data_IF_129497619906
#
_entry.id   IF_129497619906
#
_cell.length_a   1.000
_cell.length_b   1.000
_cell.length_c   1.000
_cell.angle_alpha   90.00
_cell.angle_beta   90.00
_cell.angle_gamma   90.00
#
_symmetry.space_group_name_H-M   'P 1'
#
loop_
_entity.id
_entity.type
_entity.pdbx_description
1 polymer ?
#
# COMPACT_ATOMS: atom_id res chain seq x y z
N UNK A 1 -16.03 25.26 11.39
CA UNK A 1 -16.77 25.17 11.78
C UNK A 1 -16.70 24.66 12.50
N UNK A 2 -15.57 24.62 11.99
CA UNK A 2 -16.11 24.34 12.09
C UNK A 2 -15.61 23.63 12.30
N UNK A 3 -15.86 23.57 11.01
CA UNK A 3 -15.36 23.60 11.32
C UNK A 3 -15.34 23.18 11.86
N UNK A 4 -14.24 23.72 11.62
CA UNK A 4 -14.35 23.29 11.69
C UNK A 4 -13.77 23.30 11.48
N UNK A 5 -12.68 23.69 11.31
CA UNK A 5 -12.69 23.70 11.70
C UNK A 5 -11.85 23.43 11.18
N UNK A 6 -10.90 23.49 11.49
CA UNK A 6 -10.87 23.16 11.09
C UNK A 6 -10.33 22.84 11.59
N UNK A 7 -9.83 23.27 11.09
CA UNK A 7 -9.49 23.08 11.41
C UNK A 7 -9.09 22.24 11.32
N UNK A 8 -8.28 23.21 11.13
CA UNK A 8 -8.55 23.30 11.67
C UNK A 8 -7.82 22.66 11.33
N UNK A 9 -7.10 22.13 10.61
CA UNK A 9 -7.19 21.75 10.24
C UNK A 9 -7.01 21.78 9.95
N UNK A 10 -7.03 21.88 9.34
CA UNK A 10 -8.04 21.22 9.53
C UNK A 10 -8.49 20.26 9.55
N UNK A 11 -8.16 20.91 9.10
CA UNK A 11 -9.25 20.91 8.58
C UNK A 11 -9.39 20.13 8.90
N UNK A 12 -8.67 20.65 8.11
CA UNK A 12 -9.43 20.57 8.09
C UNK A 12 -9.49 20.09 7.67
N UNK A 13 -9.62 20.89 7.30
CA UNK A 13 -10.05 20.21 7.14
C UNK A 13 -10.73 19.76 6.93
N UNK A 14 -10.78 20.34 6.45
CA UNK A 14 -11.54 19.35 6.50
C UNK A 14 -12.13 18.84 6.59
N UNK A 15 -11.97 19.00 6.23
CA UNK A 15 -13.01 18.41 6.25
C UNK A 15 -13.85 18.95 6.41
N UNK A 16 -13.81 19.19 5.60
CA UNK A 16 -14.62 18.75 6.16
C UNK A 16 -15.39 19.22 6.16
N UNK A 17 -15.17 18.77 5.50
CA UNK A 17 -16.08 18.58 5.48
C UNK A 17 -16.56 18.16 5.40
N UNK A 18 -17.09 18.39 5.26
CA UNK A 18 -17.63 17.44 5.50
C UNK A 18 -17.44 17.56 4.66
N UNK A 19 -16.99 17.58 4.28
CA UNK A 19 -17.21 16.47 3.76
C UNK A 19 -16.70 16.62 3.78
N UNK A 20 -16.49 16.69 3.20
CA UNK A 20 -15.71 16.34 2.93
C UNK A 20 -15.31 15.56 2.93
N UNK A 21 -14.34 15.97 2.58
CA UNK A 21 -13.30 15.26 2.89
C UNK A 21 -13.66 14.01 2.75
N UNK A 22 -13.58 14.00 2.99
CA UNK A 22 -13.52 12.42 2.40
C UNK A 22 -13.23 11.94 1.12
N UNK A 23 -13.32 12.77 0.76
CA UNK A 23 -13.19 12.24 -0.74
C UNK A 23 -11.93 11.77 -1.13
N UNK A 24 -10.59 11.35 -0.50
CA UNK A 24 -10.06 10.75 -0.85
C UNK A 24 -9.79 9.06 -0.19
N UNK A 25 -10.99 9.02 0.25
CA UNK A 25 -11.07 7.62 1.25
C UNK A 25 -11.40 6.62 -0.07
N UNK A 26 -10.99 5.46 -0.43
CA UNK A 26 -10.51 4.96 -1.15
C UNK A 26 -9.63 4.94 -2.34
N UNK A 27 -8.43 6.19 -1.96
CA UNK A 27 -7.41 6.03 -2.17
C UNK A 27 -6.54 5.65 -1.68
N UNK A 28 -5.90 4.40 -1.76
CA UNK A 28 -4.94 3.92 -0.67
C UNK A 28 -3.61 4.00 -1.46
N UNK A 29 -2.48 4.03 -0.30
CA UNK A 29 -1.02 4.14 -0.69
C UNK A 29 -0.11 2.92 -0.15
N UNK A 30 1.06 2.47 -1.03
CA UNK A 30 1.59 1.73 -0.34
C UNK A 30 2.69 2.71 -0.92
N UNK A 31 4.02 2.56 0.83
CA UNK A 31 4.73 3.53 1.15
C UNK A 31 5.90 2.72 1.81
N UNK A 32 7.41 3.12 1.36
CA UNK A 32 8.44 2.84 1.67
C UNK A 32 9.35 3.68 1.73
N UNK A 33 10.91 3.39 2.44
CA UNK A 33 11.45 4.33 2.39
C UNK A 33 12.86 3.53 2.17
N UNK A 34 13.74 4.33 1.26
CA UNK A 34 15.35 3.58 1.00
C UNK A 34 16.18 4.46 1.50
N UNK A 35 17.83 4.33 0.71
CA UNK A 35 18.33 5.35 0.72
C UNK A 35 18.34 6.71 0.20
N UNK A 36 17.26 6.91 -1.00
CA UNK A 36 17.25 7.86 -1.51
C UNK A 36 15.65 8.68 -0.90
N UNK A 37 15.39 7.85 -0.30
CA UNK A 37 14.58 9.23 0.54
C UNK A 37 12.67 8.19 0.63
N UNK A 38 11.91 8.88 0.43
CA UNK A 38 10.51 8.20 0.98
C UNK A 38 9.65 7.89 -0.53
N UNK A 39 9.24 6.85 -0.66
CA UNK A 39 8.22 6.75 -2.10
C UNK A 39 6.97 6.52 -1.55
N UNK A 40 5.79 6.74 -2.69
CA UNK A 40 4.75 6.43 -1.96
C UNK A 40 3.74 5.76 -3.80
N UNK A 41 3.59 4.90 -3.89
CA UNK A 41 2.29 4.30 -4.61
C UNK A 41 1.11 4.56 -4.80
N UNK A 42 0.33 4.87 -5.51
CA UNK A 42 -0.82 4.92 -5.30
C UNK A 42 -1.50 3.95 -5.93
N UNK A 43 -2.21 2.78 -5.32
CA UNK A 43 -3.25 1.66 -5.82
C UNK A 43 -4.47 2.31 -6.07
N UNK A 44 -4.29 2.52 -7.66
CA UNK A 44 -5.55 3.22 -8.18
C UNK A 44 -6.44 1.99 -8.87
N UNK A 45 -5.53 0.76 -9.23
CA UNK A 45 -5.95 -0.34 -10.16
C UNK A 45 -6.73 -1.29 -8.85
N UNK A 46 -7.96 -2.07 -9.87
CA UNK A 46 -8.04 -3.44 -9.16
C UNK A 46 -7.07 -4.41 -9.01
N UNK A 47 -5.84 -4.25 -9.86
CA UNK A 47 -4.84 -5.14 -9.40
C UNK A 47 -3.70 -4.40 -9.85
N UNK A 48 -2.49 -4.48 -9.31
CA UNK A 48 -0.88 -3.91 -8.82
C UNK A 48 -0.41 -4.76 -8.56
N UNK A 49 0.74 -5.13 -9.31
CA UNK A 49 1.87 -5.92 -9.42
C UNK A 49 2.97 -5.23 -8.36
N UNK A 50 3.57 -5.89 -7.66
CA UNK A 50 5.01 -5.18 -6.83
C UNK A 50 6.34 -5.82 -7.22
N UNK A 51 7.36 -5.74 -7.66
CA UNK A 51 8.37 -6.40 -7.72
C UNK A 51 9.65 -5.17 -8.08
N UNK A 52 10.68 -6.25 -8.82
CA UNK A 52 12.02 -5.24 -8.80
C UNK A 52 11.77 -5.10 -10.42
N UNK A 53 10.91 -5.40 -11.05
CA UNK A 53 11.43 -5.64 -12.42
C UNK A 53 10.30 -4.16 -13.30
N UNK A 54 10.85 -3.25 -13.94
CA UNK A 54 10.24 -2.12 -14.05
C UNK A 54 9.73 -2.23 -15.09
N UNK A 55 9.69 -3.40 -16.24
CA UNK A 55 8.62 -3.76 -16.73
C UNK A 55 7.88 -4.64 -16.55
N UNK A 56 7.55 -5.09 -15.24
CA UNK A 56 6.58 -6.30 -15.03
C UNK A 56 5.76 -5.75 -14.27
N UNK A 57 6.21 -4.83 -13.07
CA UNK A 57 6.01 -4.18 -11.66
C UNK A 57 4.89 -2.93 -11.99
N UNK A 58 3.99 -3.21 -11.25
CA UNK A 58 3.00 -1.24 -11.05
C UNK A 58 3.82 -0.60 -10.21
N UNK A 59 4.22 -1.19 -8.68
CA UNK A 59 4.78 -0.60 -8.03
C UNK A 59 6.53 -1.01 -7.93
N UNK A 60 7.29 -0.32 -8.44
CA UNK A 60 8.53 -0.85 -8.81
C UNK A 60 9.35 -0.76 -7.40
N UNK A 61 9.91 -1.59 -6.47
CA UNK A 61 10.87 -1.27 -5.25
C UNK A 61 12.05 -2.26 -5.75
N UNK A 62 13.12 -1.24 -5.85
CA UNK A 62 14.75 -1.44 -5.98
C UNK A 62 15.32 -1.86 -4.85
N UNK A 63 14.75 -2.82 -4.25
CA UNK A 63 15.46 -2.75 -2.67
C UNK A 63 15.97 -4.17 -2.72
N UNK A 64 16.85 -4.81 -2.19
CA UNK A 64 17.63 -6.05 -1.39
C UNK A 64 16.70 -7.22 -1.48
N UNK A 65 16.43 -8.55 -2.23
CA UNK A 65 15.66 -9.44 -1.43
C UNK A 65 14.34 -9.11 -2.14
N UNK A 66 14.01 -8.46 -2.93
CA UNK A 66 12.56 -7.95 -3.62
C UNK A 66 12.28 -8.76 -5.55
N UNK A 67 11.71 -9.38 -5.39
CA UNK A 67 11.36 -10.30 -6.52
C UNK A 67 11.31 -9.71 -7.63
N UNK A 68 11.33 -10.13 -8.80
CA UNK A 68 10.82 -8.89 -10.09
C UNK A 68 9.41 -9.45 -10.16
N UNK A 69 8.74 -10.30 -9.83
CA UNK A 69 7.23 -9.92 -9.60
C UNK A 69 7.40 -10.83 -7.72
N UNK A 70 6.79 -10.04 -7.23
CA UNK A 70 6.57 -10.18 -5.87
C UNK A 70 5.64 -10.72 -5.09
N UNK A 71 4.54 -9.64 -5.29
CA UNK A 71 3.59 -9.67 -4.84
C UNK A 71 2.39 -9.00 -5.98
N UNK A 72 1.23 -8.78 -5.05
CA UNK A 72 0.11 -8.30 -6.11
C UNK A 72 -1.51 -8.21 -4.79
N UNK A 73 -1.24 -6.98 -5.13
CA UNK A 73 -2.65 -6.32 -4.31
C UNK A 73 -3.70 -6.17 -5.57
N UNK A 74 -4.85 -6.90 -4.86
CA UNK A 74 -6.08 -6.49 -5.78
C UNK A 74 -7.33 -5.78 -5.04
N UNK A 75 -7.64 -5.20 -5.32
CA UNK A 75 -9.55 -4.69 -4.98
C UNK A 75 -10.58 -5.06 -5.28
N UNK A 76 -11.40 -5.80 -4.37
CA UNK A 76 -12.53 -6.65 -4.51
C UNK A 76 -13.73 -5.93 -3.81
N UNK A 77 -14.69 -4.78 -4.53
CA UNK A 77 -15.30 -4.13 -3.75
C UNK A 77 -14.95 -2.61 -3.01
N UNK A 78 -14.71 -2.67 -1.31
CA UNK A 78 -14.01 -1.70 -0.56
C UNK A 78 -12.68 -2.33 -0.46
N UNK A 79 -12.71 -3.92 -0.24
CA UNK A 79 -11.46 -4.51 0.12
C UNK A 79 -10.17 -4.45 -0.57
N UNK A 80 -8.97 -4.97 0.20
CA UNK A 80 -7.68 -4.79 -0.27
C UNK A 80 -7.62 -6.30 0.29
N UNK A 81 -6.87 -6.90 -0.96
CA UNK A 81 -5.61 -8.02 -0.58
C UNK A 81 -4.28 -8.32 -1.15
N UNK A 82 -3.57 -9.12 -0.34
CA UNK A 82 -2.45 -9.09 -0.87
C UNK A 82 -1.94 -10.43 -1.29
N UNK A 83 -0.98 -10.70 -2.13
CA UNK A 83 -1.10 -12.25 -2.39
C UNK A 83 0.90 -12.37 -2.87
N UNK A 84 1.44 -12.81 -2.16
CA UNK A 84 2.68 -13.83 -2.22
C UNK A 84 2.90 -14.48 -4.02
N UNK A 85 3.50 -14.09 -5.11
CA UNK A 85 3.63 -14.38 -6.01
C UNK A 85 4.95 -15.16 -6.28
N UNK A 86 4.84 -15.98 -5.44
CA UNK A 86 5.71 -17.31 -5.02
C UNK A 86 7.14 -16.41 -5.12
N UNK A 87 7.50 -15.33 -4.53
CA UNK A 87 8.86 -14.88 -4.26
C UNK A 87 9.78 -15.77 -3.45
N UNK A 88 11.27 -15.13 -3.50
CA UNK A 88 12.08 -15.67 -3.36
C UNK A 88 11.86 -15.74 -1.73
N UNK A 89 11.67 -14.39 -1.57
CA UNK A 89 11.91 -14.13 0.18
C UNK A 89 11.07 -13.61 0.98
N UNK A 90 9.39 -14.10 0.21
CA UNK A 90 8.72 -13.65 0.79
C UNK A 90 8.32 -12.86 1.40
N UNK A 91 7.01 -12.53 1.52
CA UNK A 91 5.91 -11.36 1.53
C UNK A 91 5.06 -11.80 2.94
N UNK A 92 5.12 -10.63 4.14
CA UNK A 92 4.61 -10.28 5.81
C UNK A 92 3.83 -9.59 5.54
N UNK A 93 2.73 -9.78 6.27
CA UNK A 93 2.01 -8.79 6.40
C UNK A 93 1.92 -9.01 8.14
N UNK A 94 1.76 -7.71 8.66
CA UNK A 94 1.96 -7.77 10.17
C UNK A 94 2.72 -8.49 11.01
N UNK A 95 4.11 -9.33 10.37
CA UNK A 95 4.68 -10.19 11.16
C UNK A 95 4.26 -11.29 10.50
N UNK A 96 3.22 -12.04 10.23
CA UNK A 96 2.43 -12.98 9.62
C UNK A 96 2.90 -13.26 7.76
N UNK A 97 3.93 -14.05 8.24
CA UNK A 97 4.43 -14.93 6.39
C UNK A 97 3.36 -15.44 6.02
N UNK A 98 2.82 -15.16 4.52
CA UNK A 98 1.79 -15.82 4.18
C UNK A 98 3.19 -17.04 2.86
N UNK A 99 2.28 -17.48 2.74
CA UNK A 99 2.50 -19.22 1.79
C UNK A 99 2.38 -18.59 0.28
N UNK A 100 3.05 -18.81 -0.61
CA UNK A 100 2.86 -19.02 -2.08
C UNK A 100 1.64 -19.23 -2.38
N UNK A 101 1.40 -17.77 -2.64
CA UNK A 101 0.10 -17.39 -3.80
C UNK A 101 -1.20 -17.03 -2.86
N UNK A 102 -0.91 -17.36 -1.30
CA UNK A 102 -1.72 -16.71 -0.34
C UNK A 102 -1.93 -15.55 -0.71
N UNK A 103 -3.62 -15.48 -0.10
CA UNK A 103 -4.32 -14.28 -0.46
C UNK A 103 -4.79 -13.90 1.13
N UNK A 104 -4.48 -12.86 1.71
CA UNK A 104 -4.31 -11.76 2.91
C UNK A 104 -4.87 -10.46 2.33
N UNK A 105 -5.94 -10.74 3.58
CA UNK A 105 -6.48 -9.61 3.47
C UNK A 105 -5.87 -8.24 4.12
N UNK A 106 -5.69 -7.08 3.69
CA UNK A 106 -4.64 -5.89 3.95
C UNK A 106 -5.78 -4.68 4.07
N UNK A 107 -5.68 -3.73 5.02
CA UNK A 107 -6.30 -2.65 5.79
C UNK A 107 -4.63 -1.37 5.81
N UNK A 108 -6.01 0.25 5.88
CA UNK A 108 -5.10 1.13 6.24
C UNK A 108 -3.77 0.81 7.28
N UNK A 109 -2.80 1.21 7.21
CA UNK A 109 -2.19 0.91 8.96
C UNK A 109 -1.07 -0.24 8.98
N UNK A 110 -1.84 -1.37 7.79
CA UNK A 110 -0.75 -2.91 7.96
C UNK A 110 0.57 -2.53 7.50
N UNK A 111 1.86 -3.52 7.96
CA UNK A 111 2.88 -3.15 8.11
C UNK A 111 2.75 -4.51 6.53
N UNK A 112 3.70 -4.35 5.59
CA UNK A 112 3.85 -5.17 4.66
C UNK A 112 5.82 -5.17 4.25
N UNK A 113 5.99 -6.67 4.57
CA UNK A 113 7.24 -6.47 4.36
C UNK A 113 7.41 -7.37 3.19
N UNK A 114 8.45 -6.67 1.79
CA UNK A 114 7.98 -6.87 0.58
C UNK A 114 9.90 -7.53 0.59
N UNK A 115 10.34 -8.73 0.60
CA UNK A 115 11.46 -8.99 0.51
C UNK A 115 12.09 -8.19 2.09
N UNK A 116 12.81 -7.41 1.58
CA UNK A 116 13.78 -6.69 2.35
C UNK A 116 12.94 -4.97 2.82
N UNK A 117 12.15 -4.79 1.58
CA UNK A 117 11.24 -3.34 1.77
C UNK A 117 10.37 -3.23 2.79
N UNK A 118 10.64 -2.41 3.92
CA UNK A 118 9.32 -2.69 4.47
C UNK A 118 8.30 -1.66 4.42
N UNK A 119 6.88 -1.46 3.88
CA UNK A 119 5.95 -1.00 3.26
C UNK A 119 4.99 -0.83 4.41
N UNK A 120 4.34 0.49 4.16
CA UNK A 120 2.93 0.34 5.14
C UNK A 120 2.16 0.54 4.00
N UNK A 121 0.86 0.16 4.01
CA UNK A 121 -0.46 0.06 3.26
C UNK A 121 -1.20 1.64 3.78
N UNK A 122 -1.50 2.54 3.43
CA UNK A 122 -2.07 3.91 4.08
C UNK A 122 -3.30 3.96 3.45
#
# INVERSE_FOLDING_TARGET
>A
MPESVPENREELYTVVLNGREEKNKGVHCLKWVDAKGSHSYEVRQDACVIGSAADRADCCILLPGVSRVHARITKEGDTYYIKDMNSTNGTRVNDRELGCFELCEISSGDNILIGDAECVFV
#
